data_IF_188780385009
#
_entry.id   IF_188780385009
#
_cell.length_a   1.000
_cell.length_b   1.000
_cell.length_c   1.000
_cell.angle_alpha   90.00
_cell.angle_beta   90.00
_cell.angle_gamma   90.00
#
_symmetry.space_group_name_H-M   'P 1'
#
loop_
_entity.id
_entity.type
_entity.pdbx_description
1 polymer ?
#
# COMPACT_ATOMS: atom_id res chain seq x y z
N UNK A 1 2.98 -38.88 -41.60
CA UNK A 1 3.57 -39.17 -40.44
C UNK A 1 3.12 -37.54 -39.42
N UNK A 2 2.38 -38.60 -38.15
CA UNK A 2 2.04 -37.02 -37.66
C UNK A 2 2.64 -36.69 -36.03
N UNK A 3 3.16 -35.77 -35.99
CA UNK A 3 3.99 -35.48 -34.75
C UNK A 3 3.15 -35.96 -33.76
N UNK A 4 1.91 -36.24 -32.95
CA UNK A 4 1.50 -37.45 -32.43
C UNK A 4 1.01 -36.08 -30.81
N UNK A 5 0.94 -34.75 -31.25
CA UNK A 5 0.87 -33.37 -30.23
C UNK A 5 -0.92 -32.41 -31.42
N UNK A 6 -1.48 -32.33 -30.33
CA UNK A 6 -2.49 -31.71 -30.47
C UNK A 6 -2.38 -31.02 -29.30
N UNK A 7 -3.26 -29.39 -30.16
CA UNK A 7 -3.19 -28.45 -29.23
C UNK A 7 -4.42 -28.57 -28.45
N UNK A 8 -4.06 -28.27 -27.26
CA UNK A 8 -5.29 -28.50 -25.94
C UNK A 8 -5.43 -27.29 -25.21
N UNK A 9 -6.41 -27.25 -24.24
CA UNK A 9 -6.81 -26.45 -23.29
C UNK A 9 -6.01 -27.08 -22.20
N UNK A 10 -5.86 -26.14 -21.32
CA UNK A 10 -5.64 -26.90 -19.50
C UNK A 10 -5.50 -25.86 -18.42
N UNK A 11 -6.22 -26.16 -17.70
CA UNK A 11 -6.24 -25.30 -16.61
C UNK A 11 -5.28 -25.53 -15.44
N UNK A 12 -4.37 -24.56 -14.84
CA UNK A 12 -3.40 -24.62 -14.29
C UNK A 12 -3.93 -23.95 -12.72
N UNK A 13 -4.40 -24.75 -11.45
CA UNK A 13 -4.39 -24.13 -10.48
C UNK A 13 -2.94 -22.94 -9.73
N UNK A 14 -2.76 -22.57 -9.64
CA UNK A 14 -1.43 -21.81 -9.48
C UNK A 14 -1.81 -20.76 -7.71
N UNK A 15 -1.20 -21.28 -6.97
CA UNK A 15 -1.24 -21.10 -5.64
C UNK A 15 -0.09 -19.72 -4.81
N UNK A 16 -0.69 -18.35 -5.10
CA UNK A 16 0.21 -17.50 -5.08
C UNK A 16 0.56 -17.24 -3.94
N UNK A 17 2.15 -17.32 -3.31
CA UNK A 17 2.35 -17.16 -2.07
C UNK A 17 2.14 -15.56 -1.53
N UNK A 18 1.65 -15.48 -0.10
CA UNK A 18 1.76 -14.38 0.49
C UNK A 18 3.05 -13.49 0.87
N UNK A 19 2.30 -12.29 0.78
CA UNK A 19 4.11 -10.97 0.63
C UNK A 19 4.79 -11.25 -1.10
N UNK A 20 4.68 -12.08 -1.65
CA UNK A 20 5.09 -11.99 -3.09
C UNK A 20 5.47 -10.64 -3.21
N UNK A 21 6.14 -10.10 -4.22
CA UNK A 21 6.35 -8.74 -5.02
C UNK A 21 6.60 -8.83 -6.85
N UNK A 22 6.30 -7.77 -7.11
CA UNK A 22 6.47 -7.93 -9.19
C UNK A 22 7.97 -8.45 -9.49
N UNK A 23 7.97 -9.52 -10.01
CA UNK A 23 9.58 -9.78 -10.56
C UNK A 23 9.55 -11.05 -10.22
N UNK A 24 7.88 -11.72 -9.34
CA UNK A 24 8.61 -13.11 -8.51
C UNK A 24 8.14 -13.75 -9.79
N UNK A 25 8.53 -15.05 -9.62
CA UNK A 25 8.61 -15.97 -10.35
C UNK A 25 8.05 -17.28 -10.01
N UNK A 26 7.23 -18.13 -10.28
CA UNK A 26 6.54 -19.24 -9.76
C UNK A 26 6.72 -20.34 -10.98
N UNK A 27 7.36 -21.63 -10.46
CA UNK A 27 7.62 -22.64 -11.52
C UNK A 27 6.47 -23.55 -11.26
N UNK A 28 5.43 -24.26 -11.99
CA UNK A 28 4.68 -25.22 -11.74
C UNK A 28 5.29 -26.39 -12.67
N UNK A 29 5.22 -27.31 -11.63
CA UNK A 29 6.15 -28.31 -12.46
C UNK A 29 5.08 -29.08 -13.48
N UNK A 30 5.76 -29.50 -14.41
CA UNK A 30 4.92 -30.28 -15.55
C UNK A 30 4.06 -30.16 -16.35
N UNK A 31 3.62 -28.98 -15.96
CA UNK A 31 2.56 -27.97 -16.18
C UNK A 31 3.15 -27.39 -17.86
N UNK A 32 4.11 -27.32 -18.02
CA UNK A 32 4.64 -27.18 -19.69
C UNK A 32 4.08 -28.03 -20.80
N UNK A 33 4.73 -27.71 -21.93
CA UNK A 33 4.49 -28.58 -22.99
C UNK A 33 4.96 -29.88 -23.22
N UNK A 34 4.02 -31.03 -23.36
CA UNK A 34 4.52 -32.25 -23.58
C UNK A 34 6.06 -32.41 -24.36
N UNK A 35 6.67 -33.37 -23.62
CA UNK A 35 7.95 -33.90 -24.92
C UNK A 35 8.30 -33.82 -25.87
N UNK A 36 9.28 -34.27 -26.35
CA UNK A 36 9.63 -35.15 -27.50
C UNK A 36 9.53 -36.24 -27.41
N UNK A 37 9.10 -37.34 -28.26
CA UNK A 37 9.24 -38.66 -27.98
C UNK A 37 9.34 -39.56 -26.45
N UNK A 38 8.33 -39.59 -26.08
CA UNK A 38 7.81 -39.89 -24.69
C UNK A 38 9.09 -39.34 -23.54
N UNK A 39 9.53 -37.76 -24.12
CA UNK A 39 10.21 -36.89 -22.93
C UNK A 39 9.19 -36.31 -22.13
N UNK A 40 9.77 -36.07 -20.69
CA UNK A 40 8.63 -35.23 -19.66
C UNK A 40 7.90 -34.28 -20.20
N UNK A 41 7.12 -33.64 -19.58
CA UNK A 41 6.32 -32.47 -19.57
C UNK A 41 7.07 -31.37 -19.15
N UNK A 42 7.09 -30.23 -20.07
CA UNK A 42 7.97 -29.00 -19.00
C UNK A 42 6.95 -28.56 -18.21
N UNK A 43 8.17 -27.33 -18.08
CA UNK A 43 7.41 -26.56 -16.52
C UNK A 43 6.49 -24.92 -17.30
N UNK A 44 5.24 -24.98 -16.73
CA UNK A 44 5.09 -23.54 -17.04
C UNK A 44 5.42 -22.46 -15.72
N UNK A 45 6.34 -21.48 -16.25
CA UNK A 45 6.54 -20.43 -15.75
C UNK A 45 6.01 -19.47 -15.69
N UNK A 46 5.28 -18.76 -14.45
CA UNK A 46 4.25 -17.80 -14.14
C UNK A 46 5.14 -16.40 -13.74
N UNK A 47 5.10 -14.94 -14.23
CA UNK A 47 5.50 -14.05 -13.84
C UNK A 47 4.92 -12.99 -13.13
N UNK A 48 4.49 -12.65 -12.11
CA UNK A 48 3.57 -12.42 -11.05
C UNK A 48 4.28 -10.30 -11.37
N UNK A 49 3.20 -9.37 -11.50
CA UNK A 49 3.54 -8.82 -11.65
C UNK A 49 1.94 -7.81 -10.80
N UNK A 50 2.17 -7.10 -9.82
CA UNK A 50 1.79 -6.36 -8.72
C UNK A 50 1.49 -5.25 -9.21
N UNK A 51 -0.17 -4.93 -9.49
CA UNK A 51 -0.83 -3.87 -9.80
C UNK A 51 -0.61 -2.76 -8.91
N UNK A 52 0.08 -1.67 -9.08
CA UNK A 52 -0.37 -0.30 -8.68
C UNK A 52 -1.67 -0.30 -7.47
N UNK A 53 -1.30 0.56 -6.46
CA UNK A 53 -2.87 0.24 -5.26
C UNK A 53 -3.05 2.36 -5.30
N UNK A 54 -4.41 2.67 -5.65
CA UNK A 54 -4.46 3.77 -5.87
C UNK A 54 -4.36 4.62 -4.32
N UNK A 55 -4.34 3.87 -2.75
CA UNK A 55 -4.29 4.56 -1.47
C UNK A 55 -2.94 4.49 -1.13
N UNK A 56 -1.96 2.93 -1.63
CA UNK A 56 -0.82 2.62 -0.84
C UNK A 56 0.18 2.52 -2.10
N UNK A 57 1.41 3.13 -1.48
CA UNK A 57 2.71 2.71 -2.15
C UNK A 57 3.20 1.59 -1.13
N UNK A 58 3.76 0.70 -2.19
CA UNK A 58 4.13 -1.63 -1.09
C UNK A 58 5.78 -0.73 -1.13
N UNK A 59 6.26 -0.86 -0.61
CA UNK A 59 8.00 -0.70 -0.39
C UNK A 59 8.46 -1.71 0.28
N UNK A 60 8.76 -2.93 0.19
CA UNK A 60 9.24 -4.35 0.68
C UNK A 60 7.99 -4.99 0.57
N UNK A 61 7.92 -5.16 2.73
CA UNK A 61 6.41 -5.61 3.63
C UNK A 61 6.29 -4.57 3.75
N UNK A 62 6.48 -3.08 3.97
CA UNK A 62 5.49 -1.64 4.22
C UNK A 62 4.92 -1.46 3.19
N UNK A 63 3.79 -0.47 3.72
CA UNK A 63 3.01 -0.01 3.14
C UNK A 63 3.22 1.73 3.08
N UNK A 64 3.04 2.28 2.72
CA UNK A 64 3.17 3.89 2.57
C UNK A 64 1.59 4.58 2.37
N UNK A 65 0.60 5.29 2.88
CA UNK A 65 -0.27 5.73 2.88
C UNK A 65 -0.43 7.32 3.13
N UNK A 66 -0.88 7.94 2.26
CA UNK A 66 -0.42 9.76 1.95
C UNK A 66 -1.62 10.28 2.56
N UNK A 67 -2.16 10.79 3.27
CA UNK A 67 -3.53 11.68 3.87
C UNK A 67 -2.81 13.20 4.19
N UNK A 68 -4.26 14.08 3.66
CA UNK A 68 -3.94 15.35 4.49
C UNK A 68 -4.90 15.39 5.07
N UNK A 69 -4.93 16.23 6.80
CA UNK A 69 -5.35 16.56 7.76
C UNK A 69 -5.25 19.02 7.44
N UNK A 70 -6.72 19.02 8.14
CA UNK A 70 -7.20 20.25 8.29
C UNK A 70 -5.85 20.55 9.15
N UNK A 71 -5.42 21.88 8.78
CA UNK A 71 -4.88 22.44 9.99
C UNK A 71 -5.12 22.91 11.08
N UNK A 72 -6.02 23.28 11.08
CA UNK A 72 -6.29 22.95 12.93
C UNK A 72 -6.44 21.71 13.66
N UNK A 73 -7.04 20.57 12.90
CA UNK A 73 -6.41 19.53 13.33
C UNK A 73 -5.35 19.15 13.63
N UNK A 74 -4.23 19.42 13.03
CA UNK A 74 -2.71 19.60 13.20
C UNK A 74 -2.33 20.36 14.36
N UNK A 75 -2.98 21.51 14.45
CA UNK A 75 -2.52 22.53 15.32
C UNK A 75 -3.06 22.15 16.71
N UNK A 76 -4.20 21.96 16.83
CA UNK A 76 -5.04 21.42 18.38
C UNK A 76 -4.47 19.61 18.77
N UNK A 77 -4.35 18.99 17.77
CA UNK A 77 -4.28 17.59 17.84
C UNK A 77 -5.59 16.97 17.56
N UNK A 78 -5.49 15.69 17.38
CA UNK A 78 -7.11 15.24 16.85
C UNK A 78 -6.67 13.42 16.71
N UNK A 79 -7.99 12.89 16.37
CA UNK A 79 -8.03 11.32 15.74
C UNK A 79 -8.20 11.50 14.73
N UNK A 80 -7.42 10.35 14.07
CA UNK A 80 -8.14 10.26 12.64
C UNK A 80 -7.92 8.92 12.39
N UNK A 81 -8.72 8.58 11.45
CA UNK A 81 -8.90 6.86 10.66
C UNK A 81 -8.15 7.01 9.17
N UNK A 82 -7.43 6.13 9.51
CA UNK A 82 -7.09 5.64 8.24
C UNK A 82 -7.04 4.06 7.94
N UNK A 83 -7.42 4.02 6.22
CA UNK A 83 -7.72 2.79 5.49
C UNK A 83 -5.91 2.00 5.92
N UNK A 84 -6.29 0.21 6.25
CA UNK A 84 -5.36 -0.62 6.14
C UNK A 84 -5.43 -1.57 5.11
N UNK A 85 -4.59 -2.15 4.77
CA UNK A 85 -4.76 -3.26 3.38
C UNK A 85 -5.96 -4.48 3.54
N UNK A 86 -5.68 -4.79 5.13
CA UNK A 86 -6.17 -6.24 5.78
C UNK A 86 -7.35 -5.85 6.59
N UNK A 87 -7.09 -4.81 7.51
CA UNK A 87 -7.49 -4.91 9.16
C UNK A 87 -8.65 -4.26 9.00
N UNK A 88 -8.83 -3.53 7.62
CA UNK A 88 -10.33 -2.79 7.64
C UNK A 88 -9.51 -1.31 8.02
N UNK A 89 -10.03 -0.30 8.89
CA UNK A 89 -9.18 0.98 9.40
C UNK A 89 -8.82 0.62 10.57
N UNK A 90 -7.88 2.02 10.97
CA UNK A 90 -6.89 1.77 12.26
C UNK A 90 -6.97 3.93 12.63
N UNK A 91 -7.39 3.73 13.80
CA UNK A 91 -7.22 5.00 14.19
C UNK A 91 -5.95 5.28 14.83
N UNK A 92 -5.47 6.64 14.47
CA UNK A 92 -4.06 6.96 14.72
C UNK A 92 -4.44 8.53 15.32
N UNK A 93 -4.00 8.94 16.89
CA UNK A 93 -3.67 9.77 17.60
C UNK A 93 -2.51 10.87 16.49
N UNK A 94 -3.28 12.12 16.61
CA UNK A 94 -2.43 13.17 16.02
C UNK A 94 -2.37 14.01 17.07
N UNK A 95 -0.82 13.94 17.44
CA UNK A 95 -0.05 15.23 18.54
C UNK A 95 -0.66 17.02 17.88
N UNK A 96 -0.98 17.75 19.07
CA UNK A 96 -0.58 18.78 19.03
C UNK A 96 0.36 19.72 18.29
N UNK A 97 0.61 20.18 17.37
CA UNK A 97 1.70 20.65 16.20
C UNK A 97 1.91 19.89 15.51
N UNK A 98 1.54 18.64 15.41
CA UNK A 98 1.89 17.54 14.22
C UNK A 98 2.43 18.91 12.76
N UNK A 99 3.59 18.49 11.98
CA UNK A 99 4.33 19.11 11.40
C UNK A 99 3.94 18.45 9.77
N UNK A 100 3.67 19.07 8.55
CA UNK A 100 3.14 18.85 7.42
C UNK A 100 4.67 17.61 6.93
N UNK A 101 4.22 16.63 6.63
CA UNK A 101 5.67 15.56 6.36
C UNK A 101 5.61 14.71 7.53
N UNK A 102 5.36 15.03 8.67
CA UNK A 102 5.04 14.13 9.63
C UNK A 102 4.76 12.48 9.11
N UNK A 103 5.25 11.54 10.13
CA UNK A 103 5.14 10.11 9.40
C UNK A 103 4.99 9.21 10.61
N UNK A 104 3.47 9.02 10.78
CA UNK A 104 3.46 7.74 11.76
C UNK A 104 3.47 6.37 11.37
N UNK A 105 4.01 5.50 12.24
CA UNK A 105 3.85 4.20 12.15
C UNK A 105 3.16 3.65 12.72
N UNK A 106 2.40 2.44 12.03
CA UNK A 106 0.84 1.57 13.00
C UNK A 106 1.89 0.38 12.43
N UNK A 107 2.36 -0.57 13.44
CA UNK A 107 2.73 -2.01 13.87
C UNK A 107 2.29 -2.52 13.34
N UNK A 108 2.54 -3.96 12.53
CA UNK A 108 2.35 -4.93 12.13
C UNK A 108 0.91 -4.71 11.01
N UNK A 109 0.62 -3.30 10.00
CA UNK A 109 -0.12 -3.26 9.65
C UNK A 109 0.00 -2.68 7.96
N UNK A 110 1.46 -3.24 8.06
CA UNK A 110 1.68 -3.69 6.12
C UNK A 110 1.76 -5.21 5.43
N UNK A 111 2.38 -5.71 4.37
CA UNK A 111 2.14 -6.90 3.92
C UNK A 111 2.73 -8.13 4.67
N UNK A 112 2.60 -8.72 4.22
CA UNK A 112 2.74 -10.48 5.05
C UNK A 112 4.59 -10.59 4.54
N UNK A 113 5.45 -10.56 5.39
CA UNK A 113 6.59 -11.35 4.83
C UNK A 113 6.51 -12.59 3.93
N UNK A 114 7.31 -12.22 2.96
CA UNK A 114 7.44 -13.66 1.55
C UNK A 114 8.33 -15.30 2.88
N UNK A 115 7.31 -16.28 3.13
CA UNK A 115 7.99 -17.32 3.53
C UNK A 115 8.31 -16.95 4.98
N UNK A 116 7.75 -16.02 6.09
CA UNK A 116 8.19 -15.80 6.86
C UNK A 116 7.01 -15.39 7.90
N UNK A 117 6.78 -15.77 9.18
CA UNK A 117 5.75 -15.38 10.21
C UNK A 117 5.62 -13.61 10.42
N UNK A 118 5.05 -12.90 10.28
CA UNK A 118 4.89 -11.35 11.02
C UNK A 118 4.44 -10.32 9.61
N UNK A 119 4.60 -9.49 9.77
CA UNK A 119 3.78 -8.03 8.69
C UNK A 119 4.62 -7.49 8.57
N UNK A 120 5.37 -6.30 7.55
CA UNK A 120 5.63 -5.22 7.44
C UNK A 120 4.36 -4.13 8.15
N UNK A 121 5.13 -3.09 8.06
CA UNK A 121 3.98 -1.65 9.04
C UNK A 121 3.99 -0.75 7.99
N UNK A 122 2.70 -0.48 8.43
CA UNK A 122 2.12 0.90 7.56
C UNK A 122 2.52 2.54 7.72
N UNK A 123 3.02 2.99 7.09
CA UNK A 123 3.69 4.99 7.37
C UNK A 123 2.66 5.52 6.86
N UNK A 124 1.94 6.31 7.56
CA UNK A 124 0.82 7.20 7.39
C UNK A 124 1.84 8.66 7.46
N UNK A 125 2.07 8.93 6.49
CA UNK A 125 2.54 10.28 5.87
C UNK A 125 1.51 11.36 5.81
N UNK A 126 1.19 12.42 6.85
CA UNK A 126 0.36 13.42 6.74
C UNK A 126 0.97 14.89 6.44
N UNK A 127 -0.10 15.21 5.49
CA UNK A 127 0.14 16.88 4.98
C UNK A 127 -0.97 17.78 5.71
N UNK A 128 -0.90 19.02 5.70
CA UNK A 128 -0.95 19.70 6.25
C UNK A 128 -1.86 20.26 5.18
N UNK A 129 -2.86 20.49 5.33
CA UNK A 129 -4.16 21.50 4.65
C UNK A 129 -4.07 22.41 4.92
N UNK A 130 -4.07 23.72 4.64
CA UNK A 130 -3.99 25.28 4.74
C UNK A 130 -5.35 25.65 3.79
N UNK A 131 -6.08 26.25 4.55
CA UNK A 131 -7.59 26.39 3.89
C UNK A 131 -7.10 27.64 3.21
N UNK A 132 -7.74 27.24 1.67
CA UNK A 132 -7.69 28.22 0.29
C UNK A 132 -8.74 28.88 0.04
N UNK A 133 -10.04 28.95 0.79
CA UNK A 133 -10.99 30.31 0.92
C UNK A 133 -11.00 30.74 2.28
N UNK A 134 -11.31 31.61 3.01
CA UNK A 134 -11.65 32.28 4.54
C UNK A 134 -12.80 32.68 4.02
N UNK A 135 -13.63 33.10 4.92
CA UNK A 135 -14.79 34.09 5.08
C UNK A 135 -14.06 35.06 6.16
N UNK A 136 -14.77 35.80 5.88
CA UNK A 136 -14.41 37.56 6.63
C UNK A 136 -13.90 37.20 7.92
N UNK A 137 -15.29 35.83 8.91
CA UNK A 137 -14.90 35.80 10.53
C UNK A 137 -13.82 35.11 10.39
N UNK A 138 -13.33 34.01 9.64
CA UNK A 138 -12.55 33.08 9.92
C UNK A 138 -10.82 33.66 9.13
N UNK A 139 -10.80 35.08 8.59
CA UNK A 139 -9.90 35.34 8.12
C UNK A 139 -9.32 36.40 9.82
N UNK A 140 -10.51 37.33 10.27
CA UNK A 140 -10.21 38.23 11.65
C UNK A 140 -9.50 37.43 12.49
N UNK A 141 -10.51 36.23 12.69
CA UNK A 141 -9.55 34.65 13.76
C UNK A 141 -8.10 34.29 13.65
N UNK A 142 -7.98 34.20 12.31
CA UNK A 142 -6.45 33.86 11.88
C UNK A 142 -5.52 35.23 11.97
N UNK A 143 -5.98 36.48 11.82
CA UNK A 143 -5.18 37.44 11.89
C UNK A 143 -4.71 37.66 13.59
N UNK A 144 -6.11 37.94 14.37
CA UNK A 144 -5.91 37.83 15.75
C UNK A 144 -4.83 36.77 16.22
N UNK A 145 -5.39 35.78 15.67
CA UNK A 145 -3.87 34.26 16.10
C UNK A 145 -2.62 34.38 16.02
N UNK A 146 -2.58 35.33 14.58
CA UNK A 146 -1.28 35.43 13.98
C UNK A 146 -0.36 36.50 14.85
N UNK A 147 -0.87 37.71 15.16
CA UNK A 147 -0.60 39.05 16.42
C UNK A 147 -0.38 38.47 17.68
N UNK A 148 -1.17 37.41 18.35
CA UNK A 148 -0.72 36.62 19.43
C UNK A 148 0.63 35.87 19.24
N UNK A 149 1.13 35.32 18.07
CA UNK A 149 2.10 34.83 18.04
C UNK A 149 3.16 35.28 17.10
N UNK A 150 3.17 36.76 17.09
CA UNK A 150 3.76 37.89 16.48
C UNK A 150 3.90 37.48 15.65
N UNK A 151 3.51 36.82 13.86
CA UNK A 151 3.57 36.41 12.94
C UNK A 151 3.16 37.55 12.12
N UNK A 152 2.43 38.44 12.45
CA UNK A 152 1.93 39.90 11.14
C UNK A 152 0.93 40.98 12.72
#
# INVERSE_FOLDING_TARGET
SGQGRLKGSHRVKVKVPAGIESGYQLRVSGAGNTGAKNGPTGDLYVFINVKPHNLFEREGSDLIYKTDIPFVKAALGSEIEVPTIIDGKAKIKIPTGTQSGTTFRLKNKGMQHLQQFGRGDLYVRVHIDTPSKLDRKQSDLLKQFGKLRGEI
#
